data_IF_096461777516
#
_entry.id   IF_096461777516
#
_cell.length_a   1.000
_cell.length_b   1.000
_cell.length_c   1.000
_cell.angle_alpha   90.00
_cell.angle_beta   90.00
_cell.angle_gamma   90.00
#
_symmetry.space_group_name_H-M   'P 1'
#
loop_
_entity.id
_entity.type
_entity.pdbx_description
1 polymer ?
#
# COMPACT_ATOMS: atom_id res chain seq x y z
N UNK A 1 -13.86 -0.73 -6.07
CA UNK A 1 -12.81 -0.36 -6.85
C UNK A 1 -12.05 -1.54 -7.69
N UNK A 2 -11.48 -1.36 -8.24
CA UNK A 2 -10.64 -2.20 -9.70
C UNK A 2 -9.39 -1.26 -9.85
N UNK A 3 -8.18 -1.47 -9.99
CA UNK A 3 -7.53 -0.98 -10.54
C UNK A 3 -6.49 -1.67 -11.19
N UNK A 4 -6.15 -1.26 -12.17
CA UNK A 4 -5.29 -1.80 -13.27
C UNK A 4 -3.70 -1.58 -13.07
N UNK A 5 -2.99 -3.08 -12.71
CA UNK A 5 -1.56 -2.60 -12.12
C UNK A 5 -0.72 -2.44 -13.30
N UNK A 6 -0.90 -1.36 -14.06
CA UNK A 6 0.94 -1.19 -14.62
C UNK A 6 1.85 -0.84 -13.55
N UNK A 7 2.70 -1.90 -13.79
CA UNK A 7 3.67 -1.52 -12.23
C UNK A 7 4.24 -0.30 -12.42
N UNK A 8 3.50 1.13 -12.23
CA UNK A 8 4.20 2.19 -12.05
C UNK A 8 3.24 2.17 -10.46
N UNK A 9 3.79 2.52 -9.33
CA UNK A 9 2.97 2.93 -8.20
C UNK A 9 2.53 4.44 -8.64
N UNK A 10 1.48 4.74 -9.67
CA UNK A 10 1.22 5.67 -9.62
C UNK A 10 0.22 6.14 -8.29
N UNK A 11 0.79 7.29 -7.93
CA UNK A 11 -0.03 8.03 -6.42
C UNK A 11 -1.19 9.09 -7.63
N UNK A 12 -1.42 8.75 -8.70
CA UNK A 12 -2.02 9.17 -9.30
C UNK A 12 -3.69 9.93 -8.64
N UNK A 13 -3.88 9.03 -7.62
CA UNK A 13 -5.62 8.96 -6.67
C UNK A 13 -4.72 9.76 -5.54
N UNK A 14 -3.78 10.11 -5.39
CA UNK A 14 -3.60 10.81 -3.86
C UNK A 14 -3.69 12.22 -4.16
N UNK A 15 -4.51 12.92 -3.39
CA UNK A 15 -4.71 14.69 -3.48
C UNK A 15 -3.37 15.18 -3.41
N UNK A 16 -3.35 16.13 -4.36
CA UNK A 16 -2.10 16.91 -4.21
C UNK A 16 -1.72 17.39 -2.97
N UNK A 17 -1.18 16.82 -2.21
CA UNK A 17 -0.85 17.29 -0.80
C UNK A 17 -0.83 15.70 0.26
N UNK A 18 -0.34 15.03 0.05
CA UNK A 18 -0.45 13.34 0.91
C UNK A 18 0.97 13.61 0.66
N UNK A 19 2.98 13.56 1.38
CA UNK A 19 3.75 13.28 1.06
C UNK A 19 3.79 11.41 1.40
N UNK A 20 2.97 10.59 0.89
CA UNK A 20 3.01 9.26 0.71
C UNK A 20 4.16 8.68 0.53
N UNK A 21 5.23 8.21 1.55
CA UNK A 21 6.77 7.64 1.06
C UNK A 21 5.72 5.81 1.29
N UNK A 22 5.76 5.24 0.63
CA UNK A 22 5.75 3.74 0.35
C UNK A 22 7.34 3.37 1.09
N UNK A 23 6.99 2.46 2.13
CA UNK A 23 8.35 1.92 2.88
C UNK A 23 8.56 0.69 2.38
N UNK A 24 7.60 -0.41 2.33
CA UNK A 24 7.79 -1.86 1.81
C UNK A 24 6.94 -2.66 0.69
N UNK A 25 7.16 -2.96 -0.03
CA UNK A 25 6.75 -4.52 -0.83
C UNK A 25 6.64 -5.69 -0.22
N UNK A 26 6.13 -6.02 0.22
CA UNK A 26 6.27 -7.66 0.64
C UNK A 26 5.20 -8.78 0.06
N UNK A 27 5.71 -9.96 -0.55
CA UNK A 27 5.05 -11.03 -0.98
C UNK A 27 4.61 -12.04 0.48
N UNK A 28 3.41 -11.71 0.84
CA UNK A 28 2.98 -12.36 1.66
C UNK A 28 1.86 -13.67 1.43
N UNK A 29 1.73 -15.10 1.07
CA UNK A 29 0.84 -16.07 0.67
C UNK A 29 0.33 -16.27 -0.42
N UNK A 30 1.40 -15.48 -1.70
CA UNK A 30 1.02 -14.95 -2.87
C UNK A 30 0.02 -13.43 -2.93
N UNK A 31 -0.02 -13.17 -2.04
CA UNK A 31 -0.87 -11.90 -2.17
C UNK A 31 0.17 -10.72 -2.02
N UNK A 32 0.37 -9.56 -2.27
CA UNK A 32 0.88 -8.25 -2.12
C UNK A 32 0.41 -7.55 -1.11
N UNK A 33 1.26 -7.08 -0.47
CA UNK A 33 1.31 -6.51 1.01
C UNK A 33 2.36 -5.33 0.63
N UNK A 34 1.11 -3.86 0.66
CA UNK A 34 1.80 -2.59 0.34
C UNK A 34 2.10 -2.01 2.29
N UNK A 35 2.78 -1.40 2.01
CA UNK A 35 3.38 -0.39 3.65
C UNK A 35 3.83 1.13 3.09
N UNK A 36 3.35 1.76 3.85
CA UNK A 36 3.18 3.19 3.38
C UNK A 36 2.94 3.61 4.60
N UNK A 37 3.92 5.31 4.87
CA UNK A 37 3.64 6.26 5.48
C UNK A 37 2.73 7.26 5.20
N UNK A 38 1.51 7.67 6.07
CA UNK A 38 0.52 9.02 5.47
C UNK A 38 0.80 10.02 6.35
N UNK A 39 1.09 11.37 6.06
CA UNK A 39 1.51 12.22 6.79
C UNK A 39 0.22 13.13 7.72
N UNK A 40 -0.14 13.18 9.02
CA UNK A 40 -1.08 14.16 9.22
C UNK A 40 -0.70 15.46 8.36
N UNK A 41 -1.83 16.00 7.78
CA UNK A 41 -1.48 17.27 8.03
C UNK A 41 -1.54 18.44 8.91
N UNK A 42 -2.75 17.98 9.43
CA UNK A 42 -2.96 19.13 11.14
C UNK A 42 -1.98 18.86 11.90
N UNK A 43 -1.69 18.07 11.97
CA UNK A 43 -0.31 17.34 13.18
C UNK A 43 0.80 17.18 12.42
N UNK A 44 1.86 17.73 11.70
CA UNK A 44 3.34 18.21 11.50
C UNK A 44 3.94 16.92 12.45
N UNK A 45 4.08 16.96 13.14
CA UNK A 45 4.82 15.88 14.11
C UNK A 45 4.26 14.24 13.61
N UNK A 46 3.23 14.14 13.78
CA UNK A 46 2.48 12.92 13.36
C UNK A 46 2.73 12.40 12.07
N UNK A 47 2.37 11.31 11.58
CA UNK A 47 2.24 10.24 10.91
C UNK A 47 1.48 9.01 11.00
N UNK A 48 0.87 7.95 9.73
CA UNK A 48 0.11 7.08 10.37
C UNK A 48 0.88 6.12 9.48
N UNK A 49 0.87 5.43 9.78
CA UNK A 49 1.08 3.59 8.61
C UNK A 49 0.41 3.17 8.57
N UNK A 50 0.12 2.84 7.17
CA UNK A 50 -0.61 2.17 7.12
C UNK A 50 -0.33 0.55 6.14
N UNK A 51 -1.89 0.00 6.03
CA UNK A 51 -1.31 -1.19 5.28
C UNK A 51 -2.10 -1.76 4.45
N UNK A 52 -2.03 -2.24 2.95
CA UNK A 52 -2.97 -2.93 1.83
C UNK A 52 -2.88 -3.97 1.89
N UNK A 53 -3.50 -5.11 1.99
CA UNK A 53 -3.25 -6.15 1.42
C UNK A 53 -3.87 -6.60 -0.16
N UNK A 54 -3.30 -6.99 -0.93
CA UNK A 54 -3.94 -6.73 -2.01
C UNK A 54 -3.62 -8.37 -2.97
N UNK A 55 -5.04 -9.19 -3.34
CA UNK A 55 -4.26 -10.45 -4.10
C UNK A 55 -4.71 -10.23 -5.61
N UNK A 56 -3.63 -10.64 -6.10
CA UNK A 56 -3.47 -10.38 -7.44
C UNK A 56 -4.08 -11.60 -8.30
N UNK A 57 -4.53 -11.20 -8.82
CA UNK A 57 -5.58 -12.29 -9.85
C UNK A 57 -5.68 -12.03 -11.36
N UNK A 58 -5.34 -13.15 -12.14
CA UNK A 58 -4.94 -12.93 -13.97
C UNK A 58 -6.00 -12.99 -14.62
N UNK A 59 -6.65 -11.96 -15.24
CA UNK A 59 -7.88 -12.08 -16.06
C UNK A 59 -7.45 -12.22 -17.66
N UNK A 60 -7.74 -13.36 -18.27
CA UNK A 60 -7.70 -13.01 -19.87
C UNK A 60 -8.63 -12.05 -20.15
N UNK A 61 -8.04 -11.19 -21.16
CA UNK A 61 -8.71 -9.75 -21.33
C UNK A 61 -8.72 -10.08 -23.32
N UNK A 62 -9.81 -9.39 -23.54
CA UNK A 62 -9.47 -9.77 -25.20
C UNK A 62 -8.05 -8.45 -25.84
N UNK A 63 -6.96 -8.40 -25.20
CA UNK A 63 -6.40 -7.73 -24.94
C UNK A 63 -5.17 -8.44 -24.57
N UNK A 64 -5.40 -9.78 -24.50
CA UNK A 64 -4.16 -10.77 -23.72
C UNK A 64 -5.07 -10.42 -22.03
N UNK A 65 -3.69 -11.48 -21.46
CA UNK A 65 -3.27 -11.89 -20.39
C UNK A 65 -3.35 -10.25 -19.64
N UNK A 66 -3.74 -10.08 -18.46
CA UNK A 66 -3.65 -8.83 -17.82
C UNK A 66 -3.84 -9.38 -16.23
N UNK A 67 -3.04 -8.49 -15.07
CA UNK A 67 -3.00 -8.74 -13.82
C UNK A 67 -3.72 -7.78 -13.34
N UNK A 68 -4.83 -8.21 -12.49
CA UNK A 68 -5.41 -7.14 -11.53
C UNK A 68 -5.02 -7.72 -10.03
N UNK A 69 -5.31 -6.10 -9.30
CA UNK A 69 -5.20 -6.15 -8.33
C UNK A 69 -6.00 -5.97 -7.12
N UNK A 70 -6.87 -6.79 -6.39
CA UNK A 70 -8.34 -6.81 -5.57
C UNK A 70 -7.41 -6.28 -3.65
N UNK A 71 -7.99 -4.89 -3.94
CA UNK A 71 -7.91 -4.84 -2.38
C UNK A 71 -8.98 -5.13 -1.22
N UNK A 72 -7.97 -6.35 -0.48
CA UNK A 72 -8.67 -7.63 0.60
C UNK A 72 -8.51 -6.54 1.77
N UNK A 73 -7.97 -5.85 1.60
CA UNK A 73 -7.77 -5.01 3.39
C UNK A 73 -7.27 -3.23 2.83
N UNK A 74 -7.26 -2.49 3.52
CA UNK A 74 -6.32 -1.41 3.82
C UNK A 74 -7.01 -0.59 4.69
N UNK A 75 -5.97 -0.64 5.85
CA UNK A 75 -6.11 -0.30 7.36
C UNK A 75 -4.82 0.51 7.62
N UNK A 76 -5.07 1.69 8.87
CA UNK A 76 -4.18 2.43 9.31
C UNK A 76 -3.53 0.83 10.29
N UNK A 77 -2.44 0.56 10.23
CA UNK A 77 -1.73 -0.51 11.24
C UNK A 77 -1.02 0.29 12.89
N UNK A 78 -0.54 1.37 12.32
CA UNK A 78 -0.19 2.57 13.47
C UNK A 78 -0.65 3.61 13.55
N UNK A 79 -1.37 4.76 14.40
CA UNK A 79 -1.88 5.72 13.99
C UNK A 79 -0.94 6.79 15.10
N UNK A 80 -1.07 8.04 14.62
CA UNK A 80 -0.39 8.98 15.56
C UNK A 80 1.05 8.64 16.09
N UNK A 81 1.80 8.36 15.16
CA UNK A 81 3.09 8.31 15.36
C UNK A 81 3.73 9.45 15.35
N UNK A 82 4.79 9.73 16.08
CA UNK A 82 5.61 10.61 15.77
C UNK A 82 6.89 10.39 15.15
N UNK A 83 7.07 11.85 14.19
CA UNK A 83 7.78 11.96 12.86
C UNK A 83 9.12 10.76 12.35
N UNK A 84 9.59 10.86 13.70
CA UNK A 84 10.71 10.20 14.03
C UNK A 84 10.77 8.50 13.74
N UNK A 85 9.86 8.01 13.89
CA UNK A 85 9.44 6.67 14.01
C UNK A 85 9.68 6.21 12.32
N UNK A 86 10.64 5.37 13.01
CA UNK A 86 11.10 4.89 11.23
C UNK A 86 10.99 3.01 11.57
N UNK A 87 10.10 2.35 10.29
CA UNK A 87 9.71 1.01 9.97
C UNK A 87 11.16 0.81 9.29
N UNK A 88 11.75 -0.32 10.13
CA UNK A 88 12.79 -1.06 9.79
C UNK A 88 12.67 -2.00 9.11
N UNK A 89 11.72 -2.91 9.03
CA UNK A 89 11.60 -4.13 8.19
C UNK A 89 10.48 -4.67 8.37
N UNK A 90 9.18 -5.40 7.70
CA UNK A 90 8.81 -6.30 7.58
C UNK A 90 8.68 -7.95 7.20
N UNK A 91 8.69 -8.39 8.34
CA UNK A 91 8.33 -9.88 8.04
C UNK A 91 6.71 -10.08 7.90
N UNK A 92 6.68 -10.63 6.42
CA UNK A 92 5.35 -11.81 6.63
C UNK A 92 6.29 -13.53 6.54
N UNK A 93 4.66 -13.97 8.06
CA UNK A 93 4.63 -15.05 8.63
C UNK A 93 3.54 -15.43 8.13
N UNK A 94 3.68 -16.45 7.43
CA UNK A 94 1.98 -17.19 7.44
C UNK A 94 2.37 -18.37 8.87
N UNK A 95 0.96 -18.46 8.79
CA UNK A 95 1.09 -19.58 10.03
C UNK A 95 -0.01 -20.60 9.92
#
# INVERSE_FOLDING_TARGET
>A
MEFLLNMTVSTRGMTQGMESRTIELVNHGGKLVIIWNEWNRTHREHKSVWCAVISLEERLTPLGTRMWGRVERCDVVLDLVHKSYMLSSCLSVTV
#
